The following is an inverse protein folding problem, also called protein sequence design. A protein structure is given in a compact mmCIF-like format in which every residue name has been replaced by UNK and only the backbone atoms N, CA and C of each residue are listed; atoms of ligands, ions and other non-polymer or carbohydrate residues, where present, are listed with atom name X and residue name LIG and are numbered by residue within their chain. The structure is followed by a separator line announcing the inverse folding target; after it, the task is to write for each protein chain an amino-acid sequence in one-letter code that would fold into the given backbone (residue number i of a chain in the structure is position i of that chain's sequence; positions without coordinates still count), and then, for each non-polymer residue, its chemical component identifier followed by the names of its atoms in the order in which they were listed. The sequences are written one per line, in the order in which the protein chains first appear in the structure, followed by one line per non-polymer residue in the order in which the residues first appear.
data_IF_829010633359
#
_entry.id   IF_829010633359
#
_cell.length_a   1.000
_cell.length_b   1.000
_cell.length_c   1.000
_cell.angle_alpha   90.00
_cell.angle_beta   90.00
_cell.angle_gamma   90.00
#
_symmetry.space_group_name_H-M   'P 1'
#
loop_
_entity.id
_entity.type
_entity.pdbx_description
1 polymer ?
#
# COMPACT_ATOMS: atom_id res chain seq x y z
N UNK A 1 16.31 9.46 23.73
CA UNK A 1 15.22 8.04 24.13
C UNK A 1 14.34 8.80 23.88
N UNK A 2 13.17 9.60 24.50
CA UNK A 2 12.19 10.08 24.21
C UNK A 2 11.23 10.33 23.05
N UNK A 3 11.94 10.33 21.82
CA UNK A 3 11.46 10.29 20.09
C UNK A 3 11.25 8.85 20.11
N UNK A 4 12.48 7.61 20.37
CA UNK A 4 11.83 6.54 19.94
C UNK A 4 10.81 6.11 20.71
N UNK A 5 10.82 6.11 21.98
CA UNK A 5 9.51 6.00 23.02
C UNK A 5 8.05 6.36 22.72
N UNK A 6 7.82 7.85 21.96
CA UNK A 6 6.84 8.57 21.40
C UNK A 6 6.86 7.96 20.33
N UNK A 7 7.46 7.41 19.68
CA UNK A 7 7.36 6.83 18.17
C UNK A 7 6.44 5.76 18.20
N UNK A 8 7.00 4.73 19.35
CA UNK A 8 6.33 3.59 19.85
C UNK A 8 5.12 3.43 20.12
N UNK A 9 4.57 4.43 21.19
CA UNK A 9 3.40 4.70 21.54
C UNK A 9 2.65 5.22 20.55
N UNK A 10 2.67 5.84 19.31
CA UNK A 10 2.29 6.67 18.19
C UNK A 10 1.88 5.17 17.32
N UNK A 11 3.34 4.57 17.19
CA UNK A 11 2.40 3.05 16.63
C UNK A 11 1.45 1.71 16.91
N UNK A 12 2.22 2.19 18.39
CA UNK A 12 0.99 0.82 19.06
C UNK A 12 -0.31 0.98 19.17
N UNK A 13 -0.23 2.90 19.19
CA UNK A 13 -1.94 3.08 19.27
C UNK A 13 -2.66 3.49 17.95
N UNK A 14 -1.78 3.50 16.92
CA UNK A 14 -2.51 3.83 15.57
C UNK A 14 -3.48 2.07 15.41
N UNK A 15 -4.69 2.39 14.91
CA UNK A 15 -5.51 1.62 14.16
C UNK A 15 -5.20 1.23 12.68
N UNK A 16 -4.08 1.55 12.22
CA UNK A 16 -3.18 1.05 11.22
C UNK A 16 -2.24 -0.33 11.30
N UNK A 17 -3.10 -1.42 11.13
CA UNK A 17 -2.81 -2.62 11.46
C UNK A 17 -1.33 -3.13 10.61
N UNK A 18 -0.71 -2.43 10.04
CA UNK A 18 0.30 -2.22 9.32
C UNK A 18 1.56 -2.38 9.62
N UNK A 19 2.17 -4.08 9.92
CA UNK A 19 3.35 -4.25 10.44
C UNK A 19 4.52 -3.55 9.93
N UNK A 20 5.62 -2.41 10.85
CA UNK A 20 6.59 -1.82 10.49
C UNK A 20 7.53 -2.86 10.33
N UNK A 21 7.54 -3.88 10.25
CA UNK A 21 8.66 -4.81 9.31
C UNK A 21 8.26 -4.28 7.76
N UNK A 22 6.91 -4.88 7.04
CA UNK A 22 6.60 -4.98 6.02
C UNK A 22 7.11 -3.65 4.96
N UNK A 23 6.49 -2.63 6.24
CA UNK A 23 6.81 -0.99 5.51
C UNK A 23 8.36 -1.15 5.72
N UNK A 24 9.29 -1.16 6.39
CA UNK A 24 10.88 -1.50 6.33
C UNK A 24 11.23 -2.32 5.14
N UNK A 25 10.39 -3.61 4.47
CA UNK A 25 10.82 -4.07 3.66
C UNK A 25 10.53 -3.23 2.28
N UNK A 26 9.16 -2.56 1.80
CA UNK A 26 9.16 -1.48 1.12
C UNK A 26 10.51 -0.81 0.53
N UNK A 27 10.71 0.04 1.48
CA UNK A 27 11.36 1.07 1.42
C UNK A 27 12.85 0.56 1.19
N UNK A 28 13.46 -0.73 1.13
CA UNK A 28 14.91 -1.53 0.66
C UNK A 28 14.17 -1.72 -0.63
N UNK A 29 13.20 -2.67 -0.60
CA UNK A 29 12.57 -2.18 -2.33
C UNK A 29 12.53 -1.63 -3.28
N UNK A 30 11.97 -0.61 -2.41
CA UNK A 30 12.10 0.81 -3.49
C UNK A 30 13.22 1.19 -3.96
N UNK A 31 14.29 1.14 -2.93
CA UNK A 31 16.05 1.72 -2.35
C UNK A 31 16.31 1.14 -3.70
N UNK A 32 15.75 -0.03 -4.26
CA UNK A 32 17.23 -1.14 -4.47
C UNK A 32 16.41 -0.82 -6.36
N UNK A 33 14.96 -1.00 -6.53
CA UNK A 33 14.33 -0.87 -7.48
C UNK A 33 14.93 0.96 -8.26
N UNK A 34 15.57 1.93 -7.57
CA UNK A 34 15.62 3.00 -7.82
C UNK A 34 17.35 3.03 -7.65
N UNK A 35 18.62 2.26 -7.17
CA UNK A 35 19.41 1.62 -7.62
C UNK A 35 19.66 1.25 -8.68
N UNK A 36 19.09 0.14 -9.31
CA UNK A 36 18.74 -0.68 -10.41
C UNK A 36 18.15 0.38 -11.93
N UNK A 37 17.72 1.68 -11.97
CA UNK A 37 17.13 2.19 -12.31
C UNK A 37 16.02 1.95 -13.03
N UNK A 38 15.28 1.07 -12.38
CA UNK A 38 13.82 0.03 -13.04
C UNK A 38 12.39 1.15 -11.95
N UNK A 39 12.59 2.13 -11.89
CA UNK A 39 11.82 2.90 -11.28
C UNK A 39 10.70 2.55 -11.32
N UNK A 40 9.79 2.57 -12.64
CA UNK A 40 8.67 1.26 -12.53
C UNK A 40 8.20 0.60 -11.79
N UNK A 41 9.43 -0.46 -11.68
CA UNK A 41 8.53 -1.68 -10.80
C UNK A 41 8.78 -1.11 -9.39
N UNK A 42 9.24 -0.47 -8.85
CA UNK A 42 9.15 0.41 -7.26
C UNK A 42 7.88 1.05 -7.33
N UNK A 43 7.18 1.63 -8.70
CA UNK A 43 6.08 2.14 -8.32
C UNK A 43 4.82 0.82 -8.48
N UNK A 44 4.87 0.27 -9.71
CA UNK A 44 4.08 -1.21 -9.43
C UNK A 44 4.30 -1.92 -7.57
N UNK A 45 5.56 -2.12 -7.06
CA UNK A 45 5.42 -2.57 -5.82
C UNK A 45 4.40 -2.22 -4.76
N UNK A 46 4.96 -0.57 -4.82
CA UNK A 46 4.43 0.61 -3.86
C UNK A 46 2.69 0.21 -4.09
N UNK A 47 2.10 -0.37 -5.29
CA UNK A 47 0.76 0.16 -5.47
C UNK A 47 0.05 -0.96 -4.95
N UNK A 48 1.02 -2.14 -5.25
CA UNK A 48 0.49 -3.00 -4.86
C UNK A 48 0.54 -3.39 -2.97
N UNK A 49 1.44 -2.87 -2.40
CA UNK A 49 1.69 -2.82 -1.26
C UNK A 49 0.67 -1.51 -0.70
N UNK A 50 0.19 -0.74 -1.10
CA UNK A 50 -1.07 -0.16 -0.69
C UNK A 50 -2.08 -0.68 -0.84
N UNK A 51 -2.51 -1.17 -1.80
CA UNK A 51 -3.91 -2.11 -1.99
C UNK A 51 -3.96 -3.74 -0.81
N UNK A 52 -2.88 -4.05 -1.03
CA UNK A 52 -3.11 -4.91 0.04
C UNK A 52 -3.27 -4.67 1.63
N UNK A 53 -1.83 -3.82 2.59
CA UNK A 53 -2.00 -3.35 3.45
C UNK A 53 -3.34 -2.11 3.94
N UNK A 54 -3.75 -1.31 2.90
CA UNK A 54 -4.48 -0.18 3.02
C UNK A 54 -5.91 -0.51 2.51
N UNK A 55 -6.50 -2.36 2.19
CA UNK A 55 -7.61 -2.06 1.62
C UNK A 55 -8.00 -4.07 2.08
N UNK A 56 -6.96 -5.04 1.71
CA UNK A 56 -6.78 -6.21 2.03
C UNK A 56 -6.82 -6.96 3.75
N UNK A 57 -5.90 -6.20 4.57
CA UNK A 57 -5.97 -6.44 5.50
C UNK A 57 -6.92 -5.19 6.60
N UNK A 58 -6.88 -4.45 6.39
CA UNK A 58 -8.33 -3.43 7.00
C UNK A 58 -9.62 -3.21 6.17
N UNK A 59 -9.89 -4.43 5.90
CA UNK A 59 -11.04 -4.86 5.03
C UNK A 59 -11.99 -3.95 5.92
N UNK A 60 -12.03 -4.92 7.39
CA UNK A 60 -13.22 -4.74 8.06
C UNK A 60 -13.35 -3.19 8.90
N UNK A 61 -12.44 -2.35 8.67
CA UNK A 61 -12.47 -0.79 9.11
C UNK A 61 -12.73 -0.27 7.58
N UNK A 62 -12.26 -0.78 6.68
CA UNK A 62 -12.56 -0.06 5.78
C UNK A 62 -14.23 -0.03 5.11
N UNK A 63 -14.63 -1.12 5.15
CA UNK A 63 -16.31 -1.39 5.15
C UNK A 63 -17.17 -0.49 6.34
N UNK A 64 -16.90 -0.71 7.17
CA UNK A 64 -17.12 0.55 8.50
C UNK A 64 -16.96 1.87 8.02
N UNK A 65 -15.95 2.49 7.89
CA UNK A 65 -15.70 3.86 7.10
C UNK A 65 -16.65 4.02 5.82
N UNK A 66 -16.92 3.01 5.01
CA UNK A 66 -17.81 3.21 3.93
C UNK A 66 -19.27 2.90 4.36
N UNK A 67 -19.57 3.06 5.44
CA UNK A 67 -21.27 2.90 5.53
C UNK A 67 -21.76 1.75 5.68
N UNK A 68 -20.80 0.49 5.80
CA UNK A 68 -21.20 -1.02 5.60
C UNK A 68 -21.94 -1.29 4.27
N UNK A 69 -22.00 -0.27 3.07
CA UNK A 69 -22.23 0.06 1.64
C UNK A 69 -21.06 -1.16 0.77
N UNK A 70 -21.87 -2.21 0.02
CA UNK A 70 -21.30 -2.87 -0.28
C UNK A 70 -20.74 -2.33 -1.96
N UNK A 71 -21.69 -1.36 -2.10
CA UNK A 71 -21.21 -0.33 -3.39
C UNK A 71 -20.27 0.01 -3.53
N UNK A 72 -19.52 0.98 -2.10
CA UNK A 72 -18.16 1.31 -1.89
C UNK A 72 -16.93 0.52 -2.46
N UNK A 73 -16.84 -0.30 -1.93
CA UNK A 73 -16.16 -1.66 -2.01
C UNK A 73 -16.00 -1.87 -3.39
N UNK A 74 -17.21 -2.29 -3.91
CA UNK A 74 -16.87 -2.32 -5.65
C UNK A 74 -16.29 -1.17 -6.30
N UNK A 75 -16.94 -0.13 -6.04
CA UNK A 75 -16.03 0.83 -7.08
C UNK A 75 -14.27 1.12 -6.36
N UNK A 76 -14.30 0.74 -5.20
CA UNK A 76 -12.99 0.96 -4.57
C UNK A 76 -11.69 -0.25 -5.66
N UNK A 77 -12.63 -1.87 -5.19
CA UNK A 77 -11.66 -2.23 -5.70
C UNK A 77 -11.59 -2.34 -7.70
N UNK A 78 -12.75 -1.51 -8.06
CA UNK A 78 -12.52 -1.51 -9.65
C UNK A 78 -11.81 -0.47 -9.66
N UNK A 79 -11.59 0.62 -9.24
CA UNK A 79 -10.53 1.72 -9.70
C UNK A 79 -9.02 1.07 -9.55
N UNK A 80 -9.47 0.26 -8.14
CA UNK A 80 -7.86 -0.69 -7.85
C UNK A 80 -7.25 -1.60 -8.64
N UNK A 81 -7.85 -2.42 -9.59
CA UNK A 81 -7.20 -3.32 -10.33
C UNK A 81 -7.76 -2.46 -11.98
N UNK A 82 -8.51 -1.48 -12.01
CA UNK A 82 -7.70 -0.80 -13.40
C UNK A 82 -6.60 -0.12 -13.13
N UNK A 83 -5.99 0.76 -12.05
CA UNK A 83 -4.84 1.06 -11.64
C UNK A 83 -3.59 0.65 -12.11
N UNK A 84 -3.80 -0.89 -11.26
CA UNK A 84 -2.85 -1.98 -11.29
C UNK A 84 -2.67 -2.17 -13.25
N UNK A 85 -3.64 -2.43 -13.59
CA UNK A 85 -4.02 -2.98 -15.35
C UNK A 85 -3.16 -1.88 -15.88
N UNK A 86 -3.50 -0.51 -15.51
CA UNK A 86 -2.77 0.22 -16.33
C UNK A 86 -1.29 0.44 -16.07
N UNK A 87 -0.77 0.34 -14.92
CA UNK A 87 0.51 0.17 -14.26
C UNK A 87 1.38 -0.68 -15.00
N UNK A 88 0.26 -1.92 -15.05
CA UNK A 88 1.20 -3.00 -16.01
C UNK A 88 1.19 -2.55 -17.85
N UNK A 89 0.20 -2.35 -18.20
CA UNK A 89 -0.32 -2.21 -19.60
C UNK A 89 1.15 -0.86 -19.94
N UNK A 90 1.54 -0.28 -19.02
CA UNK A 90 2.37 0.98 -19.09
C UNK A 90 4.00 0.81 -19.01
N UNK A 91 3.84 -0.60 -18.46
CA UNK A 91 5.56 -1.28 -17.90
C UNK A 91 5.61 -2.15 -19.48
N UNK A 92 4.83 -2.80 -20.25
CA UNK A 92 4.85 -3.82 -21.22
C UNK A 92 5.22 -2.52 -22.59
N UNK A 93 4.10 -1.51 -22.58
CA UNK A 93 4.36 -0.72 -23.71
C UNK A 93 6.02 0.10 -23.50
N UNK A 94 6.43 -0.17 -22.67
CA UNK A 94 7.93 0.67 -23.14
C UNK A 94 9.26 -0.74 -22.90
N UNK A 95 8.82 -1.29 -22.97
CA UNK A 95 9.87 -2.55 -23.84
C UNK A 95 9.72 -2.67 -25.23
#
# INVERSE_FOLDING_TARGET
MDLINKLSDYFSNAEFNVPVSQVMTLVVINSLCLFLGKNKLGLLVSYCFVVYWGFVFNRSNFVGALGQTAFGLYVYVFFGISTALIAVAGFLRQE
#
